data_IF_239978038932
#
_entry.id   IF_239978038932
#
_cell.length_a   1.000
_cell.length_b   1.000
_cell.length_c   1.000
_cell.angle_alpha   90.00
_cell.angle_beta   90.00
_cell.angle_gamma   90.00
#
_symmetry.space_group_name_H-M   'P 1'
#
loop_
_entity.id
_entity.type
_entity.pdbx_description
1 polymer ?
#
# COMPACT_ATOMS: atom_id res chain seq x y z
N UNK A 1 25.40 4.76 -7.28
CA UNK A 1 24.30 4.26 -7.72
C UNK A 1 23.34 4.91 -6.76
N UNK A 2 22.16 5.59 -7.26
CA UNK A 2 21.46 5.89 -6.46
C UNK A 2 20.42 5.04 -5.75
N UNK A 3 20.05 4.76 -4.20
CA UNK A 3 19.23 4.14 -3.19
C UNK A 3 18.10 4.19 -3.10
N UNK A 4 16.75 3.93 -3.32
CA UNK A 4 15.57 3.96 -2.46
C UNK A 4 15.19 2.95 -0.91
N UNK A 5 15.03 4.02 -0.14
CA UNK A 5 14.27 2.68 1.37
C UNK A 5 13.18 2.92 1.02
N UNK A 6 12.46 1.61 1.13
CA UNK A 6 10.87 1.53 1.23
C UNK A 6 10.09 0.42 2.38
N UNK A 7 9.48 0.72 2.70
CA UNK A 7 8.62 0.12 3.34
C UNK A 7 8.15 0.96 4.93
N UNK A 8 7.07 1.05 5.75
CA UNK A 8 6.42 1.54 6.97
C UNK A 8 6.42 2.88 6.77
N UNK A 9 7.38 3.74 5.62
CA UNK A 9 7.40 5.44 6.05
C UNK A 9 6.19 6.01 5.74
N UNK A 10 5.42 6.57 6.24
CA UNK A 10 3.86 7.77 7.00
C UNK A 10 4.43 8.78 7.43
N UNK A 11 5.37 8.94 7.66
CA UNK A 11 5.89 10.87 8.82
C UNK A 11 6.73 11.36 8.26
N UNK A 12 6.92 12.72 8.16
CA UNK A 12 7.80 13.22 7.27
C UNK A 12 9.04 13.43 7.89
N UNK A 13 9.40 13.40 9.17
CA UNK A 13 10.29 13.28 10.20
C UNK A 13 11.20 12.16 9.42
N UNK A 14 10.73 10.84 9.34
CA UNK A 14 10.95 9.54 9.03
C UNK A 14 11.94 10.15 7.21
N UNK A 15 11.53 10.20 6.95
CA UNK A 15 11.73 10.65 5.22
C UNK A 15 13.06 11.29 5.67
N UNK A 16 13.19 12.86 6.28
CA UNK A 16 14.46 13.41 6.72
C UNK A 16 15.11 12.66 6.89
N UNK A 17 15.05 11.61 8.11
CA UNK A 17 16.00 10.88 8.44
C UNK A 17 16.67 9.93 7.60
N UNK A 18 15.64 9.38 6.54
CA UNK A 18 16.32 8.44 5.64
C UNK A 18 17.18 9.44 4.54
N UNK A 19 16.58 10.37 4.45
CA UNK A 19 17.27 11.31 3.14
C UNK A 19 18.98 11.92 4.03
N UNK A 20 18.95 12.29 5.46
CA UNK A 20 20.23 12.57 6.05
C UNK A 20 20.69 11.64 6.29
N UNK A 21 20.59 9.79 6.06
CA UNK A 21 21.29 8.81 6.13
C UNK A 21 22.31 8.73 4.64
N UNK A 22 22.30 9.66 3.84
CA UNK A 22 22.89 9.21 2.88
C UNK A 22 22.01 8.38 1.55
N UNK A 23 20.71 7.97 2.05
CA UNK A 23 19.66 7.30 0.65
C UNK A 23 19.52 8.37 0.04
N UNK A 24 19.25 8.22 -1.58
CA UNK A 24 18.96 8.88 -2.47
C UNK A 24 17.21 9.43 -2.36
N UNK A 25 16.60 8.52 -1.78
CA UNK A 25 15.06 8.55 -1.63
C UNK A 25 14.48 7.62 -0.84
N UNK A 26 13.21 7.74 -0.26
CA UNK A 26 12.47 7.23 0.16
C UNK A 26 10.83 6.66 0.22
N UNK A 27 10.48 5.66 -0.07
CA UNK A 27 9.23 5.19 -0.81
C UNK A 27 8.37 5.31 0.41
N UNK A 28 7.29 5.80 0.23
CA UNK A 28 5.87 6.18 1.05
C UNK A 28 4.49 5.32 0.52
N UNK A 29 4.98 4.24 -0.03
CA UNK A 29 3.70 3.88 -1.22
C UNK A 29 2.33 3.64 -0.06
N UNK A 30 2.04 3.09 0.96
CA UNK A 30 1.09 2.96 1.95
C UNK A 30 0.69 4.13 2.38
N UNK A 31 1.46 5.13 2.85
CA UNK A 31 0.72 6.30 3.39
C UNK A 31 0.02 7.23 1.91
N UNK A 32 0.48 6.94 0.71
CA UNK A 32 -0.08 7.58 -0.61
C UNK A 32 -1.33 6.61 -0.82
N UNK A 33 -1.01 5.77 -1.07
CA UNK A 33 -2.92 4.60 -1.33
C UNK A 33 -3.96 5.35 -0.26
N UNK A 34 -3.32 5.43 1.32
CA UNK A 34 -4.20 6.05 2.31
C UNK A 34 -5.01 7.50 1.85
N UNK A 35 -3.65 8.63 1.65
CA UNK A 35 -3.81 9.82 1.41
C UNK A 35 -3.20 10.42 0.37
N UNK A 36 -3.53 10.17 -0.70
CA UNK A 36 -2.43 10.94 -2.27
C UNK A 36 -1.88 12.23 -2.26
N UNK A 37 -2.63 12.65 -1.28
CA UNK A 37 -2.59 14.26 -0.97
C UNK A 37 -0.97 15.06 -0.08
N UNK A 38 -1.03 13.66 0.85
CA UNK A 38 0.05 14.02 1.85
C UNK A 38 0.99 14.65 1.82
N UNK A 39 1.94 14.34 0.22
CA UNK A 39 3.23 15.25 0.24
C UNK A 39 3.43 16.43 -0.02
N UNK A 40 1.94 17.14 -0.80
CA UNK A 40 1.05 18.71 -0.91
C UNK A 40 1.15 19.03 0.47
N UNK A 41 0.84 18.17 1.20
CA UNK A 41 0.42 18.87 2.91
C UNK A 41 1.89 19.05 3.59
N UNK A 42 2.70 17.78 3.61
CA UNK A 42 3.78 18.25 3.72
C UNK A 42 5.06 19.63 3.51
N UNK A 43 4.69 19.51 2.27
CA UNK A 43 5.29 20.64 1.56
C UNK A 43 4.61 22.00 1.68
N UNK A 44 3.35 21.89 1.97
CA UNK A 44 2.59 23.11 2.95
C UNK A 44 2.60 23.51 4.52
N UNK A 45 3.68 22.73 4.85
CA UNK A 45 3.90 22.61 6.11
C UNK A 45 3.47 21.93 7.34
N UNK A 46 2.43 20.86 6.94
CA UNK A 46 1.59 20.34 7.77
C UNK A 46 2.72 19.33 8.13
N UNK A 47 4.10 19.28 9.13
CA UNK A 47 4.88 18.59 9.35
C UNK A 47 4.12 17.24 10.11
N UNK A 48 3.30 17.12 10.94
CA UNK A 48 2.44 16.24 11.78
C UNK A 48 1.47 15.73 10.86
N UNK A 49 1.39 15.65 9.84
CA UNK A 49 0.44 14.91 8.67
C UNK A 49 0.83 13.50 8.94
N UNK A 50 0.47 12.35 8.64
CA UNK A 50 0.19 11.22 8.38
C UNK A 50 -1.06 10.59 7.88
N UNK A 51 -0.95 9.42 7.36
CA UNK A 51 -1.85 9.15 6.55
C UNK A 51 -1.65 7.33 6.97
N UNK A 52 -2.47 6.47 7.46
CA UNK A 52 -2.89 5.45 7.61
C UNK A 52 -3.85 4.74 7.87
N UNK A 53 -4.14 3.13 7.80
CA UNK A 53 -5.49 2.42 7.42
C UNK A 53 -5.51 2.44 9.46
N UNK A 54 -6.55 2.27 9.94
CA UNK A 54 -7.21 2.13 11.37
C UNK A 54 -6.47 0.35 11.06
N UNK A 55 -5.79 0.30 12.55
CA UNK A 55 -5.38 -0.81 13.34
C UNK A 55 -6.90 -2.07 13.20
N UNK A 56 -6.23 -2.69 12.28
CA UNK A 56 -6.96 -4.40 12.21
C UNK A 56 -7.04 -5.44 13.48
N UNK A 57 -7.79 -5.22 14.51
CA UNK A 57 -7.65 -6.01 15.96
C UNK A 57 -8.22 -7.45 15.35
N UNK A 58 -7.74 -8.44 14.81
CA UNK A 58 -7.76 -9.86 14.79
C UNK A 58 -6.94 -10.79 15.49
N UNK A 59 -7.59 -11.86 15.92
CA UNK A 59 -6.70 -12.62 16.98
C UNK A 59 -5.36 -13.19 16.06
N UNK A 60 -5.78 -13.43 14.97
CA UNK A 60 -4.19 -13.99 14.27
C UNK A 60 -3.60 -12.66 13.47
N UNK A 61 -1.92 -12.12 13.83
CA UNK A 61 -1.68 -11.39 13.27
C UNK A 61 -1.40 -11.67 12.04
N UNK A 62 -1.36 -12.87 11.34
CA UNK A 62 -1.19 -13.27 9.76
C UNK A 62 -2.33 -12.53 9.16
N UNK A 63 -3.65 -12.88 9.45
CA UNK A 63 -4.22 -12.54 8.88
C UNK A 63 -4.76 -11.24 9.18
N UNK A 64 -4.54 -10.33 10.23
CA UNK A 64 -4.76 -8.65 9.94
C UNK A 64 -3.37 -8.22 9.31
N UNK A 65 -2.33 -8.58 9.22
CA UNK A 65 -1.31 -8.18 8.11
C UNK A 65 -1.90 -8.55 6.50
N UNK A 66 -2.46 -9.49 6.02
CA UNK A 66 -3.25 -9.92 5.26
C UNK A 66 -4.32 -8.94 4.58
N UNK A 67 -5.07 -8.69 5.61
CA UNK A 67 -6.27 -8.01 5.37
C UNK A 67 -5.54 -6.17 5.35
N UNK A 68 -4.74 -6.06 6.20
CA UNK A 68 -3.73 -4.60 6.25
C UNK A 68 -3.47 -4.18 4.72
N UNK A 69 -2.71 -5.43 3.75
CA UNK A 69 -2.33 -5.65 3.07
C UNK A 69 -3.21 -5.55 1.61
N UNK A 70 -4.29 -6.11 1.59
CA UNK A 70 -5.82 -6.31 1.44
C UNK A 70 -6.45 -4.91 1.21
N UNK A 71 -6.46 -4.16 1.88
CA UNK A 71 -6.97 -2.50 1.96
C UNK A 71 -6.06 -1.89 1.36
N UNK A 72 -4.82 -1.88 1.79
CA UNK A 72 -3.79 -0.89 0.59
C UNK A 72 -4.38 -1.80 -0.58
N UNK A 73 -3.95 -2.55 -0.99
CA UNK A 73 -4.38 -3.11 -2.83
C UNK A 73 -5.64 -2.24 -3.32
N UNK A 74 -6.54 -1.98 -2.24
CA UNK A 74 -8.31 -1.81 -3.05
C UNK A 74 -8.00 -1.01 -3.32
N UNK A 75 -7.14 0.62 -2.37
CA UNK A 75 -7.42 2.03 -2.47
C UNK A 75 -6.59 2.06 -3.47
N UNK A 76 -5.05 1.55 -4.10
CA UNK A 76 -4.80 1.43 -5.02
C UNK A 76 -5.63 1.61 -6.25
N UNK A 77 -6.22 0.45 -6.47
CA UNK A 77 -7.26 -0.04 -7.67
C UNK A 77 -8.00 1.35 -7.20
N UNK A 78 -8.86 1.73 -6.37
CA UNK A 78 -9.67 3.00 -6.82
C UNK A 78 -8.82 4.17 -7.58
N UNK A 79 -8.03 4.53 -6.84
CA UNK A 79 -6.95 5.39 -7.44
C UNK A 79 -6.62 5.74 -8.70
N UNK A 80 -6.22 4.00 -9.18
CA UNK A 80 -5.68 3.78 -10.61
C UNK A 80 -7.22 3.97 -11.81
N UNK A 81 -8.52 3.89 -10.72
CA UNK A 81 -9.83 4.81 -11.77
C UNK A 81 -9.90 5.83 -11.86
N UNK A 82 -9.31 6.59 -10.77
CA UNK A 82 -9.47 7.85 -10.49
C UNK A 82 -10.33 8.14 -9.25
N UNK A 83 -10.30 7.41 -8.76
CA UNK A 83 -11.61 7.15 -7.83
C UNK A 83 -11.06 7.68 -6.50
N UNK A 84 -11.50 8.39 -5.27
CA UNK A 84 -11.13 8.75 -4.17
C UNK A 84 -10.72 7.50 -3.17
N UNK A 85 -9.58 7.50 -2.06
CA UNK A 85 -9.59 6.39 -1.27
C UNK A 85 -10.41 6.18 -0.30
N UNK A 86 -11.02 5.07 0.04
CA UNK A 86 -12.19 4.84 0.76
C UNK A 86 -11.99 4.59 2.31
N UNK A 87 -11.78 5.43 3.61
CA UNK A 87 -11.51 5.72 4.88
C UNK A 87 -12.08 4.12 5.49
N UNK A 88 -13.42 4.26 5.15
CA UNK A 88 -14.12 2.75 5.95
C UNK A 88 -14.56 1.41 4.72
N UNK A 89 -13.56 0.99 4.38
CA UNK A 89 -13.33 -0.32 3.54
C UNK A 89 -13.66 -1.34 4.70
N UNK A 90 -14.35 -1.92 4.57
CA UNK A 90 -14.35 -3.41 5.63
C UNK A 90 -12.89 -4.21 5.41
N UNK A 91 -12.50 -4.84 5.81
CA UNK A 91 -11.17 -5.45 5.96
C UNK A 91 -11.17 -6.68 5.64
N UNK A 92 -12.43 -7.79 6.44
CA UNK A 92 -12.72 -8.99 5.55
C UNK A 92 -13.43 -9.26 3.54
N UNK A 93 -14.16 -8.03 3.57
CA UNK A 93 -14.18 -7.83 2.28
C UNK A 93 -13.42 -7.72 1.43
N UNK A 94 -12.60 -6.78 1.77
CA UNK A 94 -11.43 -6.44 1.01
C UNK A 94 -10.15 -7.33 1.26
N UNK A 95 -9.91 -8.70 2.07
CA UNK A 95 -9.47 -9.47 1.98
C UNK A 95 -9.83 -10.96 0.86
N UNK A 96 -11.47 -11.32 1.03
CA UNK A 96 -11.89 -11.84 0.23
C UNK A 96 -11.84 -11.30 -1.37
N UNK A 97 -12.12 -10.21 -1.37
CA UNK A 97 -11.82 -9.88 -2.86
C UNK A 97 -10.17 -9.92 -3.65
N UNK A 98 -9.10 -9.81 -2.55
CA UNK A 98 -7.84 -10.16 -2.90
C UNK A 98 -7.64 -10.95 -2.83
N UNK A 99 -7.79 -12.23 -2.04
CA UNK A 99 -7.95 -13.85 -2.20
C UNK A 99 -8.61 -14.36 -3.90
N UNK A 100 -9.68 -13.67 -4.03
CA UNK A 100 -10.17 -14.48 -5.43
C UNK A 100 -9.45 -13.46 -6.42
N UNK A 101 -9.06 -12.31 -6.55
CA UNK A 101 -8.24 -11.69 -7.54
C UNK A 101 -6.97 -12.71 -8.18
N UNK A 102 -6.34 -13.24 -7.08
CA UNK A 102 -4.92 -13.75 -6.66
C UNK A 102 -5.23 -15.12 -7.43
N UNK A 103 -6.23 -15.84 -7.08
CA UNK A 103 -6.54 -17.45 -7.53
C UNK A 103 -6.79 -17.09 -9.04
N UNK A 104 -7.70 -15.97 -9.27
CA UNK A 104 -7.64 -15.64 -11.28
C UNK A 104 -6.35 -15.39 -11.76
N UNK A 105 -5.93 -14.55 -11.24
CA UNK A 105 -4.19 -13.95 -11.98
C UNK A 105 -3.37 -15.81 -11.34
N UNK A 106 -3.21 -16.61 -10.58
CA UNK A 106 -2.53 -17.69 -10.35
C UNK A 106 -2.96 -18.52 -11.64
N UNK A 107 -4.55 -18.73 -12.03
CA UNK A 107 -5.08 -19.51 -12.81
C UNK A 107 -4.43 -18.73 -14.73
N UNK A 108 -4.98 -17.84 -14.37
CA UNK A 108 -4.41 -17.40 -15.88
C UNK A 108 -3.07 -17.43 -16.24
N UNK A 109 -2.01 -17.68 -15.32
CA UNK A 109 -0.55 -17.53 -15.27
C UNK A 109 0.25 -18.90 -16.09
N UNK A 110 -0.83 -19.61 -14.82
CA UNK A 110 -0.73 -21.22 -15.12
C UNK A 110 -1.36 -21.78 -16.54
N UNK A 111 -2.17 -21.10 -17.02
CA UNK A 111 -2.94 -21.53 -18.50
C UNK A 111 -1.64 -20.91 -19.44
N UNK A 112 -1.41 -19.66 -18.94
CA UNK A 112 -0.18 -18.98 -20.19
C UNK A 112 0.97 -19.62 -20.47
N UNK A 113 1.93 -20.17 -18.93
CA UNK A 113 2.70 -21.21 -18.66
C UNK A 113 2.78 -22.49 -19.54
N UNK A 114 1.86 -23.10 -19.69
CA UNK A 114 1.32 -24.26 -20.15
C UNK A 114 1.21 -23.93 -21.74
N UNK A 115 1.13 -23.17 -21.95
CA UNK A 115 0.55 -22.51 -24.02
C UNK A 115 1.67 -22.00 -24.09
N UNK A 116 2.83 -21.79 -23.42
CA UNK A 116 4.41 -21.62 -23.85
C UNK A 116 5.31 -22.87 -24.19
N UNK A 117 4.76 -24.09 -23.12
CA UNK A 117 5.27 -25.35 -23.36
C UNK A 117 4.72 -26.39 -24.57
N UNK A 118 3.76 -26.21 -24.64
CA UNK A 118 3.07 -26.60 -26.24
C UNK A 118 3.38 -26.04 -27.41
#
# INVERSE_FOLDING_TARGET
>A
MPVMVTGGIRRLPVIEQVLASGVAMAGIATALAVDPTLPRRWQAGETKALAELPPIRWKRKAFAALAYMALVKLQMRRLAMGSKPKAKASPLRALLLEQWCTLRRVKQYKRMMNSRLD
#
